data_IF_300027103444
#
_entry.id   IF_300027103444
#
_cell.length_a   1.000
_cell.length_b   1.000
_cell.length_c   1.000
_cell.angle_alpha   90.00
_cell.angle_beta   90.00
_cell.angle_gamma   90.00
#
_symmetry.space_group_name_H-M   'P 1'
#
loop_
_entity.id
_entity.type
_entity.pdbx_description
1 polymer ?
#
# COMPACT_ATOMS: atom_id res chain seq x y z
N UNK A 1 1.42 -21.56 10.00
CA UNK A 1 1.82 -20.63 11.38
C UNK A 1 1.57 -19.29 11.75
N UNK A 2 0.62 -18.82 10.89
CA UNK A 2 -0.76 -16.92 11.18
C UNK A 2 -1.27 -17.45 12.33
N UNK A 3 -2.21 -18.65 12.38
CA UNK A 3 -3.13 -18.63 13.65
C UNK A 3 -2.79 -18.52 15.03
N UNK A 4 -1.08 -18.52 15.46
CA UNK A 4 -0.79 -18.73 16.63
C UNK A 4 -0.57 -17.37 16.97
N UNK A 5 0.24 -16.42 15.48
CA UNK A 5 0.69 -15.03 15.63
C UNK A 5 -1.05 -14.26 16.00
N UNK A 6 -1.81 -14.61 15.39
CA UNK A 6 -3.10 -13.36 15.60
C UNK A 6 -4.18 -13.97 16.84
N UNK A 7 -4.10 -15.02 17.65
CA UNK A 7 -4.29 -15.45 18.74
C UNK A 7 -3.47 -14.53 19.57
N UNK A 8 -2.47 -14.36 19.41
CA UNK A 8 -1.62 -13.51 20.43
C UNK A 8 -1.42 -11.91 20.16
N UNK A 9 -1.53 -11.89 18.71
CA UNK A 9 -2.35 -10.31 18.77
C UNK A 9 -3.38 -10.16 19.35
N UNK A 10 -4.40 -10.49 19.92
CA UNK A 10 -5.91 -10.05 20.42
C UNK A 10 -5.29 -10.09 22.06
N UNK A 11 -4.77 -11.01 22.11
CA UNK A 11 -3.76 -10.85 24.30
C UNK A 11 -3.00 -9.28 23.83
N UNK A 12 -2.30 -9.15 23.35
CA UNK A 12 -1.31 -8.42 23.68
C UNK A 12 -1.82 -7.06 23.34
N UNK A 13 -2.20 -6.36 22.43
CA UNK A 13 -3.32 -5.46 22.27
C UNK A 13 -2.49 -4.03 22.22
N UNK A 14 -1.61 -3.92 22.13
CA UNK A 14 -1.18 -2.67 22.04
C UNK A 14 -0.34 -2.16 20.73
N UNK A 15 -0.80 -0.77 20.01
CA UNK A 15 -0.70 -0.45 18.98
C UNK A 15 0.76 -0.57 17.90
N UNK A 16 1.77 -0.59 19.40
CA UNK A 16 2.79 -0.93 19.32
C UNK A 16 3.11 -2.37 18.16
N UNK A 17 2.52 -3.14 18.55
CA UNK A 17 2.66 -4.24 18.00
C UNK A 17 2.14 -4.50 16.76
N UNK A 18 0.93 -4.13 16.61
CA UNK A 18 -0.22 -4.18 15.17
C UNK A 18 1.12 -3.29 14.42
N UNK A 19 1.46 -2.22 14.65
CA UNK A 19 2.61 -1.39 13.35
C UNK A 19 3.45 -2.75 13.33
N UNK A 20 3.88 -3.01 14.00
CA UNK A 20 5.40 -3.82 13.54
C UNK A 20 4.97 -5.21 12.37
N UNK A 21 3.70 -5.73 13.37
CA UNK A 21 3.13 -6.94 12.39
C UNK A 21 2.53 -6.26 10.99
N UNK A 22 2.10 -5.45 10.72
CA UNK A 22 1.84 -4.96 9.56
C UNK A 22 3.20 -4.33 8.51
N UNK A 23 4.00 -4.22 9.40
CA UNK A 23 5.54 -3.76 8.08
C UNK A 23 6.04 -4.90 7.94
N UNK A 24 5.61 -5.72 8.66
CA UNK A 24 6.41 -7.28 8.25
C UNK A 24 5.68 -7.85 7.01
N UNK A 25 4.26 -7.76 7.45
CA UNK A 25 3.57 -8.26 6.65
C UNK A 25 3.91 -7.35 5.24
N UNK A 26 4.29 -6.19 5.03
CA UNK A 26 4.46 -5.32 4.20
C UNK A 26 5.72 -5.91 3.26
N UNK A 27 6.61 -5.97 4.46
CA UNK A 27 8.04 -6.46 3.93
C UNK A 27 8.09 -7.90 3.19
N UNK A 28 7.41 -8.84 3.71
CA UNK A 28 6.74 -10.01 2.58
C UNK A 28 5.80 -9.94 1.75
N UNK A 29 5.25 -8.78 1.49
CA UNK A 29 4.63 -8.95 0.24
C UNK A 29 5.61 -8.71 -1.02
N UNK A 30 6.32 -7.33 -0.46
CA UNK A 30 7.89 -6.98 -1.24
C UNK A 30 8.48 -8.17 -1.83
N UNK A 31 8.82 -8.90 -1.20
CA UNK A 31 10.06 -10.28 -1.13
C UNK A 31 9.06 -10.80 -2.03
N UNK A 32 7.82 -11.58 -2.28
CA UNK A 32 7.00 -12.19 -2.27
C UNK A 32 6.33 -12.42 -3.82
N UNK A 33 5.71 -10.82 -3.85
CA UNK A 33 4.91 -10.62 -4.89
C UNK A 33 3.39 -10.86 -4.65
N UNK A 34 3.01 -11.65 -3.85
CA UNK A 34 2.09 -12.12 -3.08
C UNK A 34 1.09 -11.76 -2.05
N UNK A 35 -0.13 -11.76 -1.96
CA UNK A 35 -0.74 -10.46 -1.50
C UNK A 35 -1.14 -11.63 0.03
N UNK A 36 -0.37 -12.40 0.57
CA UNK A 36 -1.28 -13.96 1.65
C UNK A 36 -1.50 -13.19 2.77
N UNK A 37 -2.16 -12.04 3.10
CA UNK A 37 -2.37 -11.74 4.56
C UNK A 37 -3.84 -11.10 5.09
N UNK A 38 -4.35 -11.48 4.02
CA UNK A 38 -6.13 -10.92 3.83
C UNK A 38 -6.65 -11.81 4.98
N UNK A 39 -6.65 -13.03 5.15
CA UNK A 39 -7.03 -13.60 6.60
C UNK A 39 -6.40 -13.32 7.70
N UNK A 40 -5.41 -12.71 7.95
CA UNK A 40 -4.50 -12.38 9.12
C UNK A 40 -5.28 -10.39 9.17
N UNK A 41 -5.62 -10.00 8.08
CA UNK A 41 -6.45 -8.25 8.14
C UNK A 41 -7.75 -8.85 8.97
N UNK A 42 -8.51 -9.61 8.20
CA UNK A 42 -10.20 -9.91 8.47
C UNK A 42 -9.77 -10.35 9.65
N UNK A 43 -9.15 -10.82 10.50
CA UNK A 43 -9.34 -11.75 11.82
C UNK A 43 -8.83 -10.67 12.59
N UNK A 44 -8.21 -9.17 12.41
CA UNK A 44 -7.80 -8.15 13.46
C UNK A 44 -8.37 -7.27 13.21
N UNK A 45 -9.77 -6.92 12.08
CA UNK A 45 -10.38 -6.07 11.74
C UNK A 45 -11.67 -6.49 12.68
N UNK A 46 -11.96 -7.59 12.38
CA UNK A 46 -13.39 -8.61 13.16
C UNK A 46 -13.72 -8.37 15.03
N UNK A 47 -11.81 -8.37 15.38
CA UNK A 47 -11.43 -8.09 16.43
C UNK A 47 -11.66 -6.38 17.21
N UNK A 48 -12.22 -5.51 16.04
CA UNK A 48 -12.79 -4.10 16.61
C UNK A 48 -11.43 -3.01 16.19
N UNK A 49 -10.14 -3.62 15.85
CA UNK A 49 -8.95 -2.49 15.93
C UNK A 49 -8.81 -2.19 15.32
N UNK A 50 -8.06 -0.73 15.54
CA UNK A 50 -7.96 0.10 14.12
C UNK A 50 -6.61 0.85 14.80
N UNK A 51 -5.91 0.66 13.36
CA UNK A 51 -4.78 0.98 13.31
C UNK A 51 -4.06 1.81 12.06
N UNK A 52 -3.81 2.53 11.65
CA UNK A 52 -3.05 3.41 10.02
C UNK A 52 -2.22 2.10 9.30
N UNK A 53 -1.26 1.45 10.02
CA UNK A 53 -0.45 0.48 8.82
C UNK A 53 -1.75 -0.63 8.84
N UNK A 54 -2.87 -0.79 9.52
CA UNK A 54 -3.62 -2.09 9.33
C UNK A 54 -4.63 -1.78 8.18
N UNK A 55 -4.99 -0.33 8.41
CA UNK A 55 -5.85 0.19 7.75
C UNK A 55 -5.38 0.30 6.11
N UNK A 56 -3.64 0.58 5.96
CA UNK A 56 -3.21 0.73 4.65
C UNK A 56 -3.08 -0.66 3.87
N UNK A 57 -2.78 -1.31 4.71
CA UNK A 57 -2.96 -2.69 4.33
C UNK A 57 -3.85 -3.10 3.26
N UNK A 58 -4.91 -3.21 4.45
CA UNK A 58 -6.74 -3.49 4.01
C UNK A 58 -6.70 -3.13 2.70
N UNK A 59 -6.86 -1.23 2.49
CA UNK A 59 -6.72 -0.24 1.55
C UNK A 59 -6.02 -1.20 0.33
N UNK A 60 -4.67 -1.61 0.21
CA UNK A 60 -3.89 -1.58 -0.61
C UNK A 60 -4.10 -2.94 -0.96
N UNK A 61 -4.75 -4.47 -0.32
CA UNK A 61 -5.26 -5.03 -0.64
C UNK A 61 -6.67 -5.05 -1.79
N UNK A 62 -7.48 -4.51 -1.12
CA UNK A 62 -8.50 -3.82 -1.93
C UNK A 62 -8.45 -2.81 -3.65
N UNK A 63 -7.33 -2.20 -3.13
CA UNK A 63 -6.59 -1.50 -4.68
C UNK A 63 -6.32 -2.47 -5.66
N UNK A 64 -5.67 -3.81 -5.45
CA UNK A 64 -5.09 -4.77 -5.49
C UNK A 64 -6.03 -5.74 -6.43
N UNK A 65 -7.28 -6.28 -5.76
CA UNK A 65 -8.41 -6.55 -6.11
C UNK A 65 -9.20 -5.61 -7.22
N UNK A 66 -9.47 -4.78 -7.15
CA UNK A 66 -10.11 -3.44 -7.96
C UNK A 66 -9.24 -3.93 -9.23
N UNK A 67 -7.86 -3.68 -9.11
CA UNK A 67 -6.87 -3.70 -10.22
C UNK A 67 -7.12 -4.90 -11.07
N UNK A 68 -6.69 -6.22 -10.25
CA UNK A 68 -7.09 -7.51 -11.09
C UNK A 68 -8.45 -7.39 -12.07
N UNK A 69 -9.70 -7.02 -11.71
CA UNK A 69 -11.04 -7.00 -11.67
C UNK A 69 -11.02 -6.28 -12.88
N UNK A 70 -10.10 -5.41 -13.19
CA UNK A 70 -9.88 -4.20 -14.25
C UNK A 70 -11.08 -2.80 -13.93
N UNK A 71 -11.22 -3.18 -13.06
CA UNK A 71 -11.85 -1.87 -12.02
C UNK A 71 -11.01 -0.68 -12.20
N UNK A 72 -10.33 -0.21 -12.26
CA UNK A 72 -9.15 0.82 -12.97
C UNK A 72 -9.24 2.12 -12.21
N UNK A 73 -10.58 2.76 -12.63
CA UNK A 73 -11.10 3.93 -11.84
C UNK A 73 -11.26 3.77 -9.87
N UNK A 74 -11.94 2.41 -9.91
CA UNK A 74 -11.65 2.37 -8.56
C UNK A 74 -10.27 2.25 -7.73
N UNK A 75 -9.42 1.12 -8.52
CA UNK A 75 -8.52 1.49 -8.14
C UNK A 75 -7.47 2.09 -7.61
N UNK A 76 -7.50 2.76 -8.82
CA UNK A 76 -6.75 4.56 -9.00
C UNK A 76 -7.67 5.35 -7.81
N UNK A 77 -8.86 5.25 -7.54
CA UNK A 77 -9.37 6.30 -6.25
C UNK A 77 -9.19 5.61 -4.99
N UNK A 78 -8.35 4.12 -4.57
CA UNK A 78 -8.06 3.26 -3.57
C UNK A 78 -6.57 3.67 -3.41
N UNK A 79 -5.92 3.76 -4.54
CA UNK A 79 -4.39 4.42 -4.12
C UNK A 79 -4.32 5.84 -3.63
N UNK A 80 -5.02 6.88 -4.66
CA UNK A 80 -5.18 8.16 -3.87
C UNK A 80 -5.06 8.53 -2.80
N UNK A 81 -6.32 7.54 -2.36
CA UNK A 81 -7.21 7.59 -0.92
C UNK A 81 -5.71 7.43 0.16
N UNK A 82 -5.03 6.61 -0.02
CA UNK A 82 -3.98 5.09 0.57
C UNK A 82 -2.86 6.78 0.58
N UNK A 83 -2.59 7.80 -0.30
CA UNK A 83 -1.80 8.56 -0.19
C UNK A 83 -1.73 9.94 -0.17
N UNK A 84 -3.27 10.39 0.55
CA UNK A 84 -3.56 11.72 0.59
C UNK A 84 -3.90 11.17 2.34
N UNK A 85 -4.38 10.17 2.65
CA UNK A 85 -4.79 10.03 4.22
C UNK A 85 -3.84 9.76 4.95
N UNK A 86 -2.58 9.69 4.48
CA UNK A 86 -1.22 9.32 5.09
C UNK A 86 -1.16 8.45 6.12
N UNK A 87 -1.70 7.42 5.55
CA UNK A 87 -1.60 6.08 5.93
C UNK A 87 -0.70 5.19 6.20
N UNK A 88 -0.53 5.24 4.77
CA UNK A 88 0.72 4.93 4.30
C UNK A 88 2.12 5.19 4.79
N UNK A 89 3.01 4.32 5.35
CA UNK A 89 4.40 4.39 5.60
C UNK A 89 5.10 5.00 5.14
N UNK A 90 5.85 5.75 5.25
CA UNK A 90 6.82 6.61 4.22
C UNK A 90 7.51 5.79 3.26
N UNK A 91 8.33 4.66 3.73
CA UNK A 91 9.20 3.32 2.85
C UNK A 91 8.01 3.18 1.79
N UNK A 92 6.54 2.91 1.79
CA UNK A 92 5.41 2.25 0.80
C UNK A 92 5.52 3.19 -0.11
N UNK A 93 5.70 4.47 0.40
CA UNK A 93 4.94 5.53 -0.82
C UNK A 93 5.70 5.82 -2.16
N UNK A 94 6.78 5.04 -2.08
CA UNK A 94 7.67 5.02 -3.37
C UNK A 94 6.60 3.89 -4.31
N UNK A 95 6.35 2.69 -3.61
CA UNK A 95 5.83 1.19 -3.96
C UNK A 95 4.63 1.65 -4.99
N UNK A 96 3.91 2.81 -3.72
CA UNK A 96 2.74 2.50 -4.35
C UNK A 96 2.54 3.90 -5.86
N UNK A 97 3.54 5.24 -5.85
CA UNK A 97 3.85 5.50 -6.91
C UNK A 97 4.04 4.99 -8.20
N UNK A 98 4.82 3.76 -8.22
CA UNK A 98 5.29 2.84 -9.03
C UNK A 98 4.05 1.94 -9.41
N UNK A 99 2.91 1.18 -8.46
CA UNK A 99 1.99 0.78 -8.86
C UNK A 99 0.47 1.85 -9.53
N UNK A 100 1.10 3.38 -9.40
CA UNK A 100 0.04 4.35 -10.30
C UNK A 100 0.64 4.37 -11.38
N UNK A 101 1.66 4.15 -12.01
CA UNK A 101 1.91 4.18 -13.54
C UNK A 101 1.20 3.10 -14.43
N UNK A 102 0.67 2.41 -14.38
CA UNK A 102 0.22 1.58 -15.38
C UNK A 102 -1.79 2.53 -15.26
N UNK A 103 -1.87 2.81 -14.35
CA UNK A 103 -2.81 2.97 -14.18
C UNK A 103 -3.51 5.17 -15.25
N UNK A 104 -1.67 5.61 -15.28
CA UNK A 104 -1.30 6.67 -15.63
C UNK A 104 -1.09 6.33 -17.22
N UNK A 105 -0.74 5.53 -17.92
CA UNK A 105 -0.11 5.29 -18.96
C UNK A 105 -1.49 4.22 -20.00
N UNK A 106 -2.48 3.80 -18.98
CA UNK A 106 -3.61 3.48 -19.77
C UNK A 106 -4.84 3.74 -20.88
N UNK A 107 -5.39 3.44 -21.56
CA UNK A 107 -7.06 3.83 -21.88
C UNK A 107 -7.30 5.05 -21.62
N UNK A 108 -7.68 4.35 -20.30
CA UNK A 108 -9.00 5.05 -19.64
C UNK A 108 -8.22 5.98 -18.74
N UNK A 109 -8.82 7.15 -18.52
CA UNK A 109 -8.57 8.39 -17.55
C UNK A 109 -8.85 7.99 -16.54
N UNK A 110 -8.22 7.48 -15.81
CA UNK A 110 -8.56 6.91 -14.36
C UNK A 110 -7.75 8.30 -13.47
N UNK A 111 -6.99 9.03 -13.40
CA UNK A 111 -6.87 10.41 -13.03
C UNK A 111 -7.38 11.88 -13.52
N UNK A 112 -7.15 12.66 -12.64
CA UNK A 112 -7.63 13.83 -13.04
C UNK A 112 -6.57 14.17 -13.15
N UNK A 113 -6.46 15.58 -13.85
CA UNK A 113 -4.58 16.11 -13.64
C UNK A 113 -4.63 16.90 -12.54
N UNK A 114 -5.97 17.27 -11.20
CA UNK A 114 -5.51 17.87 -9.68
C UNK A 114 -5.07 16.62 -9.62
N UNK A 115 -5.49 15.22 -9.69
CA UNK A 115 -5.29 13.96 -8.81
C UNK A 115 -3.74 13.61 -9.18
N UNK A 116 -3.58 13.39 -10.23
CA UNK A 116 -2.39 13.44 -10.75
C UNK A 116 -1.32 14.18 -10.22
N UNK A 117 -1.37 15.70 -10.26
CA UNK A 117 -0.71 16.75 -9.49
C UNK A 117 -0.38 16.11 -7.85
N UNK A 118 -1.57 15.90 -7.41
CA UNK A 118 -1.47 15.21 -5.84
C UNK A 118 -0.24 14.32 -5.93
N UNK A 119 -0.20 13.09 -6.14
CA UNK A 119 0.49 11.89 -6.78
C UNK A 119 1.80 12.20 -7.14
N UNK A 120 2.52 13.53 -7.96
CA UNK A 120 3.69 13.90 -8.31
C UNK A 120 3.69 14.51 -7.05
N UNK A 121 3.57 15.67 -6.10
CA UNK A 121 4.12 16.41 -5.49
C UNK A 121 4.08 15.58 -4.31
N UNK A 122 4.11 14.18 -4.25
CA UNK A 122 4.70 13.62 -2.57
C UNK A 122 5.83 13.01 -2.43
N UNK A 123 6.29 13.85 -1.59
CA UNK A 123 7.61 13.65 -0.93
C UNK A 123 8.90 13.00 -1.40
N UNK A 124 8.65 11.77 -2.10
CA UNK A 124 9.66 10.50 -2.19
C UNK A 124 9.70 10.36 -3.69
N UNK A 125 8.89 10.97 -4.21
CA UNK A 125 9.59 10.70 -5.94
C UNK A 125 10.99 11.29 -6.11
N UNK A 126 11.27 12.43 -5.97
CA UNK A 126 12.53 13.27 -6.44
C UNK A 126 13.97 12.41 -6.38
N UNK A 127 13.47 11.81 -4.57
CA UNK A 127 14.82 11.20 -4.10
C UNK A 127 15.02 9.54 -5.14
N UNK A 128 13.76 8.68 -5.41
CA UNK A 128 13.47 7.54 -6.26
C UNK A 128 13.70 7.56 -7.72
N UNK A 129 13.58 9.04 -8.34
CA UNK A 129 14.03 9.31 -9.51
C UNK A 129 15.42 9.52 -9.90
N UNK A 130 16.23 10.37 -8.43
CA UNK A 130 17.24 10.34 -8.88
C UNK A 130 17.90 9.29 -8.33
N UNK A 131 17.76 8.28 -7.57
CA UNK A 131 18.53 7.19 -7.46
C UNK A 131 18.40 6.39 -8.66
N UNK A 132 17.05 6.15 -9.34
CA UNK A 132 17.05 5.53 -10.85
C UNK A 132 17.95 6.55 -11.86
N UNK A 133 17.82 7.60 -11.86
CA UNK A 133 18.70 8.73 -12.86
C UNK A 133 20.27 7.99 -12.61
N UNK A 134 20.54 7.70 -11.70
CA UNK A 134 21.86 7.98 -11.22
C UNK A 134 22.55 6.32 -11.54
N UNK A 135 21.62 5.60 -11.63
CA UNK A 135 22.06 3.74 -12.12
C UNK A 135 21.81 3.97 -13.62
N UNK A 136 20.98 4.42 -14.31
CA UNK A 136 21.07 4.91 -15.63
C UNK A 136 21.97 5.59 -16.44
N UNK A 137 22.69 6.52 -15.36
CA UNK A 137 24.39 7.15 -15.98
C UNK A 137 25.27 6.21 -15.94
N UNK A 138 25.03 5.25 -14.90
CA UNK A 138 26.35 4.36 -14.48
C UNK A 138 26.29 2.87 -15.08
N UNK A 139 25.22 3.00 -15.91
CA UNK A 139 25.26 1.26 -16.95
C UNK A 139 24.32 1.80 -17.98
#
# INVERSE_FOLDING_TARGET
RLGAAIAHFAEVSDRVSIGLICDQLWDQYLESGVLAYGSVIDSVLAAGLSHDRLQFLTRYRDFHESYKAQQFVDAGGMLLSILVSEIAPPHAVADLLVDAIPLLEGDVLVFSADQTLVLMRRRSLPAVLAGWAQWMRAN
#
